data_IF_863381027653
#
_entry.id   IF_863381027653
#
_cell.length_a   1.000
_cell.length_b   1.000
_cell.length_c   1.000
_cell.angle_alpha   90.00
_cell.angle_beta   90.00
_cell.angle_gamma   90.00
#
_symmetry.space_group_name_H-M   'P 1'
#
loop_
_entity.id
_entity.type
_entity.pdbx_description
1 polymer ?
#
# COMPACT_ATOMS: atom_id res chain seq x y z
N UNK A 1 2.09 -25.14 2.16
CA UNK A 1 2.63 -24.37 1.62
C UNK A 1 1.94 -24.51 0.10
N UNK A 2 0.91 -23.99 -0.25
CA UNK A 2 -0.14 -23.28 -0.91
C UNK A 2 0.57 -22.29 -2.22
N UNK A 3 1.61 -22.71 -3.00
CA UNK A 3 2.50 -21.64 -3.86
C UNK A 3 1.70 -20.79 -4.48
N UNK A 4 0.76 -20.74 -4.85
CA UNK A 4 0.07 -20.18 -6.07
C UNK A 4 -0.78 -18.95 -4.92
N UNK A 5 -1.40 -19.47 -4.33
CA UNK A 5 -1.41 -18.23 -2.71
C UNK A 5 -0.60 -17.40 -2.26
N UNK A 6 0.62 -17.99 -2.02
CA UNK A 6 1.57 -17.55 -1.84
C UNK A 6 2.42 -16.48 -2.34
N UNK A 7 2.38 -16.62 -3.79
CA UNK A 7 2.84 -16.30 -4.81
C UNK A 7 2.22 -15.14 -5.11
N UNK A 8 0.62 -15.25 -4.95
CA UNK A 8 0.07 -13.99 -5.23
C UNK A 8 -0.55 -13.15 -4.18
N UNK A 9 -0.21 -13.45 -2.91
CA UNK A 9 0.07 -12.93 -2.08
C UNK A 9 1.01 -11.43 -2.59
N UNK A 10 2.65 -12.42 -3.02
CA UNK A 10 3.39 -11.73 -2.63
C UNK A 10 3.16 -10.40 -3.69
N UNK A 11 3.14 -11.20 -4.66
CA UNK A 11 1.98 -9.84 -5.93
C UNK A 11 1.42 -8.63 -5.45
N UNK A 12 0.17 -9.09 -4.75
CA UNK A 12 -0.76 -8.11 -3.82
C UNK A 12 0.13 -7.05 -3.48
N UNK A 13 0.91 -7.52 -2.26
CA UNK A 13 1.58 -6.85 -1.50
C UNK A 13 2.64 -5.72 -2.11
N UNK A 14 3.66 -6.37 -3.00
CA UNK A 14 4.16 -5.41 -4.00
C UNK A 14 3.26 -4.46 -4.73
N UNK A 15 1.95 -4.77 -5.13
CA UNK A 15 1.43 -3.75 -5.44
C UNK A 15 0.70 -2.70 -4.66
N UNK A 16 0.45 -3.08 -3.22
CA UNK A 16 0.17 -2.40 -2.74
C UNK A 16 1.23 -1.29 -1.96
N UNK A 17 2.65 -1.54 -1.74
CA UNK A 17 3.58 -0.72 -1.55
C UNK A 17 3.61 0.38 -2.68
N UNK A 18 3.60 -0.27 -3.67
CA UNK A 18 4.02 0.67 -4.69
C UNK A 18 2.84 1.68 -5.09
N UNK A 19 1.74 1.18 -5.50
CA UNK A 19 0.78 1.94 -5.59
C UNK A 19 0.94 2.98 -3.91
N UNK A 20 0.50 3.09 -3.50
CA UNK A 20 0.85 3.66 -2.18
C UNK A 20 1.77 4.52 -1.73
N UNK A 21 2.76 4.09 -2.81
CA UNK A 21 4.09 5.62 -3.00
C UNK A 21 3.74 6.55 -4.02
N UNK A 22 3.30 5.65 -4.88
CA UNK A 22 2.69 6.68 -6.09
C UNK A 22 1.67 7.36 -5.66
N UNK A 23 0.34 6.92 -4.93
CA UNK A 23 -0.38 7.93 -4.27
C UNK A 23 -0.31 8.83 -3.46
N UNK A 24 0.95 8.30 -2.49
CA UNK A 24 1.38 9.19 -1.55
C UNK A 24 2.46 10.57 -2.47
N UNK A 25 3.05 10.22 -3.84
CA UNK A 25 3.68 11.24 -4.51
C UNK A 25 2.20 12.02 -4.94
N UNK A 26 1.05 11.35 -5.48
CA UNK A 26 0.08 12.20 -5.69
C UNK A 26 -0.67 13.53 -4.46
N UNK A 27 -0.75 12.76 -3.66
CA UNK A 27 -0.80 13.53 -2.10
C UNK A 27 -0.19 14.79 -2.14
N UNK A 28 0.98 14.16 -2.23
CA UNK A 28 1.72 15.67 -2.30
C UNK A 28 2.13 16.89 -3.09
N UNK A 29 2.11 16.47 -4.04
CA UNK A 29 1.81 17.19 -5.28
C UNK A 29 0.04 18.38 -5.07
N UNK A 30 -0.76 17.86 -4.76
CA UNK A 30 -1.92 18.40 -4.36
C UNK A 30 -2.28 18.84 -3.36
N UNK A 31 -1.60 18.75 -2.27
CA UNK A 31 -1.67 19.22 -0.95
C UNK A 31 -0.51 20.14 -0.42
N UNK A 32 0.84 20.38 -1.00
CA UNK A 32 1.74 20.92 -0.79
C UNK A 32 2.38 22.09 -2.00
N UNK A 33 2.58 23.20 -0.98
CA UNK A 33 2.86 24.76 -2.09
C UNK A 33 4.52 24.33 -2.47
N UNK A 34 5.10 24.24 -3.43
CA UNK A 34 6.37 23.75 -3.78
C UNK A 34 7.35 24.67 -2.67
N UNK A 35 8.20 23.99 -2.20
CA UNK A 35 9.53 24.13 -0.83
C UNK A 35 8.87 23.89 0.54
N UNK A 36 7.50 23.60 0.87
CA UNK A 36 7.35 22.84 1.82
C UNK A 36 7.57 21.47 2.37
N UNK A 37 8.29 20.80 3.75
CA UNK A 37 8.04 19.86 3.98
C UNK A 37 6.72 19.33 4.26
N UNK A 38 6.31 18.20 3.44
CA UNK A 38 5.27 17.75 2.80
C UNK A 38 4.37 16.93 4.19
N UNK A 39 3.25 17.28 5.16
CA UNK A 39 2.72 16.98 6.34
C UNK A 39 3.08 15.07 6.24
N UNK A 40 2.99 14.77 7.64
CA UNK A 40 2.60 13.14 7.86
C UNK A 40 1.51 12.37 8.16
N UNK A 41 0.58 13.96 7.91
CA UNK A 41 -1.00 13.77 7.41
C UNK A 41 -1.23 12.76 6.59
N UNK A 42 -0.18 12.53 5.40
CA UNK A 42 -0.51 11.80 3.72
C UNK A 42 -0.33 10.13 4.21
N UNK A 43 -0.07 9.95 5.22
CA UNK A 43 0.09 8.57 5.89
C UNK A 43 -1.39 7.80 6.46
N UNK A 44 -1.70 8.94 6.61
CA UNK A 44 -3.64 9.05 7.05
C UNK A 44 -4.71 9.64 6.19
N UNK A 45 -4.31 9.86 4.99
CA UNK A 45 -4.98 10.03 3.59
C UNK A 45 -6.14 9.03 3.77
N UNK A 46 -7.35 9.75 3.28
CA UNK A 46 -8.39 8.73 2.85
C UNK A 46 -7.65 7.51 1.56
N UNK A 47 -7.15 8.50 0.34
CA UNK A 47 -6.86 7.59 -0.62
C UNK A 47 -5.64 6.87 -0.49
N UNK A 48 -4.94 6.58 0.98
CA UNK A 48 -4.32 5.39 1.30
C UNK A 48 -4.83 4.36 1.79
N UNK A 49 -6.49 5.04 2.16
CA UNK A 49 -7.09 3.30 2.79
C UNK A 49 -7.21 2.23 1.90
N UNK A 50 -7.18 2.52 0.85
CA UNK A 50 -7.20 1.35 0.16
C UNK A 50 -5.85 0.45 0.00
N UNK A 51 -5.19 1.09 -0.29
CA UNK A 51 -3.75 0.88 -0.57
C UNK A 51 -3.50 -0.53 0.85
N UNK A 52 -3.59 0.47 2.17
CA UNK A 52 -3.20 -0.30 3.67
C UNK A 52 -4.43 -1.60 3.58
N UNK A 53 -5.77 -1.65 2.65
CA UNK A 53 -6.46 -3.18 2.72
C UNK A 53 -5.88 -4.01 1.82
N UNK A 54 -4.77 -3.57 0.52
CA UNK A 54 -4.70 -4.42 0.03
C UNK A 54 -3.31 -5.02 0.59
N UNK A 55 -2.43 -4.31 0.66
CA UNK A 55 -1.50 -4.67 2.39
C UNK A 55 -1.68 -5.58 3.43
N UNK A 56 -2.25 -5.09 3.67
CA UNK A 56 -3.21 -6.06 4.99
C UNK A 56 -3.90 -7.39 4.08
N UNK A 57 -4.52 -7.23 3.29
CA UNK A 57 -5.33 -8.72 2.53
C UNK A 57 -4.25 -9.56 2.09
N UNK A 58 -2.97 -8.84 1.31
CA UNK A 58 -1.81 -10.04 1.08
C UNK A 58 -1.34 -10.57 2.37
N UNK A 59 -0.95 -9.76 3.43
CA UNK A 59 -0.77 -10.73 4.46
C UNK A 59 -1.56 -11.83 5.15
N UNK A 60 -2.54 -11.55 5.18
CA UNK A 60 -3.93 -12.60 5.12
C UNK A 60 -3.49 -13.48 4.60
N UNK A 61 -3.47 -13.25 3.09
CA UNK A 61 -3.60 -14.44 1.94
C UNK A 61 -2.41 -15.41 2.26
N UNK A 62 -1.06 -15.09 2.64
CA UNK A 62 -0.20 -15.06 2.86
C UNK A 62 0.30 -15.76 4.21
N UNK A 63 -0.71 -15.58 5.35
CA UNK A 63 -0.51 -16.56 6.44
C UNK A 63 -1.24 -18.11 6.21
N UNK A 64 -2.76 -17.74 5.28
CA UNK A 64 -3.71 -18.95 4.78
C UNK A 64 -2.76 -19.34 3.95
N UNK A 65 -1.56 -19.11 3.04
CA UNK A 65 -0.84 -20.46 2.01
C UNK A 65 -0.08 -20.92 2.86
N UNK A 66 0.76 -20.52 3.92
CA UNK A 66 1.20 -21.23 5.07
C UNK A 66 0.86 -22.27 5.96
N UNK A 67 -0.85 -22.06 5.92
CA UNK A 67 -1.21 -23.30 6.75
C UNK A 67 -1.90 -24.30 6.02
#
# INVERSE_FOLDING_TARGET
MEWSLGIGALVLFTVGIIGQAFEMGRIRKSTTIDGELGSPKIFLDKRNIKWYGLIGLSIILWYLSQN
#
